data_IF_502565968422
#
_entry.id   IF_502565968422
#
_cell.length_a   1.000
_cell.length_b   1.000
_cell.length_c   1.000
_cell.angle_alpha   90.00
_cell.angle_beta   90.00
_cell.angle_gamma   90.00
#
_symmetry.space_group_name_H-M   'P 1'
#
loop_
_entity.id
_entity.type
_entity.pdbx_description
1 polymer ?
#
# COMPACT_ATOMS: atom_id res chain seq x y z
N UNK A 1 5.13 10.97 6.39
CA UNK A 1 4.87 9.59 5.88
C UNK A 1 4.24 8.64 7.04
N UNK A 2 3.07 8.32 7.38
CA UNK A 2 2.81 7.35 7.99
C UNK A 2 2.83 5.54 7.80
N UNK A 3 4.03 5.37 8.12
CA UNK A 3 4.65 4.13 8.03
C UNK A 3 6.08 3.69 9.28
N UNK A 4 4.76 2.55 10.07
CA UNK A 4 5.64 2.45 11.56
C UNK A 4 5.82 0.90 11.80
N UNK A 5 6.43 0.21 13.13
CA UNK A 5 5.92 -0.81 13.43
C UNK A 5 4.65 -1.29 13.56
N UNK A 6 3.92 0.02 14.17
CA UNK A 6 2.16 -0.37 14.35
C UNK A 6 1.30 -0.47 12.78
N UNK A 7 1.74 0.28 11.94
CA UNK A 7 1.23 0.38 10.52
C UNK A 7 1.95 0.10 9.49
N UNK A 8 2.77 -0.96 9.41
CA UNK A 8 4.01 -1.50 8.98
C UNK A 8 3.71 -1.44 7.00
N UNK A 9 2.34 -1.65 6.74
CA UNK A 9 1.91 -1.48 5.33
C UNK A 9 1.27 -0.43 5.02
N UNK A 10 1.08 0.80 5.84
CA UNK A 10 0.75 1.83 6.20
C UNK A 10 -0.74 1.31 5.46
N UNK A 11 -1.64 0.75 6.12
CA UNK A 11 -3.16 0.12 5.58
C UNK A 11 -3.44 -0.44 4.38
N UNK A 12 -1.91 -1.32 4.00
CA UNK A 12 -2.03 -2.39 2.60
C UNK A 12 -2.01 -0.92 1.44
N UNK A 13 -1.02 0.16 1.70
CA UNK A 13 -0.31 0.74 0.54
C UNK A 13 0.96 0.83 0.52
N UNK A 14 1.69 0.46 1.19
CA UNK A 14 3.24 0.56 1.35
C UNK A 14 3.79 -1.15 1.58
N UNK A 15 4.02 -2.02 0.51
CA UNK A 15 4.67 -2.92 0.77
C UNK A 15 6.18 -3.38 1.38
N UNK A 16 6.84 -2.31 0.45
CA UNK A 16 8.62 -2.24 0.20
C UNK A 16 8.93 -2.92 1.76
N UNK A 17 9.19 -2.14 2.81
CA UNK A 17 9.70 -1.93 3.55
C UNK A 17 9.69 -3.44 4.55
N UNK A 18 8.88 -3.78 4.43
CA UNK A 18 7.91 -4.68 5.01
C UNK A 18 8.58 -6.44 4.24
N UNK A 19 8.42 -5.99 2.94
CA UNK A 19 8.79 -7.34 2.04
C UNK A 19 10.28 -7.32 1.80
N UNK A 20 11.40 -6.20 1.57
CA UNK A 20 12.44 -6.30 1.88
C UNK A 20 13.24 -6.90 3.16
N UNK A 21 12.27 -6.34 4.28
CA UNK A 21 12.68 -6.93 5.73
C UNK A 21 12.35 -8.35 5.65
N UNK A 22 11.93 -8.92 5.18
CA UNK A 22 11.27 -10.26 5.21
C UNK A 22 12.72 -11.15 4.43
N UNK A 23 12.67 -10.71 3.04
CA UNK A 23 14.25 -10.98 2.58
C UNK A 23 15.02 -10.97 3.54
N UNK A 24 15.69 -9.97 3.59
CA UNK A 24 16.81 -9.71 4.76
C UNK A 24 16.55 -10.67 5.86
N UNK A 25 15.76 -10.78 6.99
CA UNK A 25 15.27 -12.13 8.13
C UNK A 25 16.02 -13.02 7.40
N UNK A 26 15.19 -13.77 6.33
CA UNK A 26 15.22 -14.58 5.74
C UNK A 26 16.98 -15.37 5.85
N UNK A 27 17.61 -14.12 4.93
CA UNK A 27 19.24 -14.30 4.96
C UNK A 27 19.96 -14.02 6.25
N UNK A 28 19.51 -13.57 7.37
CA UNK A 28 20.07 -13.23 8.84
C UNK A 28 19.91 -14.52 9.48
N UNK A 29 19.95 -15.32 9.64
CA UNK A 29 19.46 -16.65 10.13
C UNK A 29 18.83 -16.44 11.80
N UNK A 30 17.97 -15.55 12.08
CA UNK A 30 17.26 -15.25 13.21
C UNK A 30 17.88 -14.17 13.16
N UNK A 31 19.20 -13.34 12.82
CA UNK A 31 19.28 -11.95 13.19
C UNK A 31 18.04 -10.82 13.21
N UNK A 32 18.65 -9.93 14.12
CA UNK A 32 17.54 -8.48 14.26
C UNK A 32 18.07 -7.87 12.95
N UNK A 33 16.61 -7.12 12.38
CA UNK A 33 16.82 -6.77 10.95
C UNK A 33 16.06 -5.39 11.20
N UNK A 34 16.37 -4.06 10.95
CA UNK A 34 15.53 -2.80 10.68
C UNK A 34 15.75 -2.32 9.26
N UNK A 35 14.44 -2.45 8.89
CA UNK A 35 14.21 -1.45 7.55
C UNK A 35 13.82 -0.31 7.45
N UNK A 36 14.25 0.63 6.48
CA UNK A 36 14.40 1.72 6.68
C UNK A 36 14.25 2.75 5.47
N UNK A 37 13.40 3.54 5.08
CA UNK A 37 13.83 4.87 4.10
C UNK A 37 14.62 5.82 4.65
N UNK A 38 15.58 6.73 3.47
CA UNK A 38 16.50 7.61 4.13
C UNK A 38 16.36 8.42 3.49
N UNK A 39 15.53 9.82 3.36
CA UNK A 39 15.16 10.90 2.51
C UNK A 39 16.53 11.93 2.71
N UNK A 40 17.57 11.54 1.89
CA UNK A 40 18.66 12.02 1.55
C UNK A 40 18.40 13.65 1.12
N UNK A 41 17.36 14.35 0.80
CA UNK A 41 17.31 15.54 0.26
C UNK A 41 16.52 16.55 1.40
N UNK A 42 16.98 18.18 0.95
CA UNK A 42 16.13 19.42 1.80
C UNK A 42 14.77 18.90 2.44
N UNK A 43 13.84 18.95 0.96
CA UNK A 43 12.57 18.44 1.08
C UNK A 43 12.22 17.35 1.95
N UNK A 44 13.01 16.59 2.00
CA UNK A 44 12.58 15.52 2.83
C UNK A 44 13.63 15.28 4.20
N UNK A 45 13.84 16.49 4.34
CA UNK A 45 14.34 16.76 6.00
C UNK A 45 15.82 16.05 6.65
N UNK A 46 15.99 15.07 5.53
CA UNK A 46 16.90 13.67 5.94
C UNK A 46 16.10 13.17 6.98
N UNK A 47 15.37 12.88 6.80
CA UNK A 47 14.56 12.01 7.99
C UNK A 47 14.29 10.84 7.42
N UNK A 48 14.66 9.63 8.40
CA UNK A 48 14.41 8.41 8.54
C UNK A 48 13.31 7.46 8.82
N UNK A 49 12.72 7.05 7.97
CA UNK A 49 11.36 5.84 8.27
C UNK A 49 11.52 4.64 8.47
N UNK A 50 11.36 4.27 9.14
CA UNK A 50 11.18 2.79 9.46
C UNK A 50 11.15 2.10 10.59
N UNK A 51 11.06 0.98 10.50
CA UNK A 51 10.88 -0.14 12.13
C UNK A 51 11.78 -1.66 11.82
N UNK A 52 12.13 -1.89 12.97
CA UNK A 52 12.12 -3.61 13.60
C UNK A 52 11.42 -4.01 12.51
N UNK A 53 11.90 -5.03 12.02
CA UNK A 53 10.71 -6.48 11.22
C UNK A 53 10.48 -7.41 12.38
N UNK A 54 9.72 -7.43 13.16
CA UNK A 54 9.63 -8.27 13.93
C UNK A 54 8.17 -9.39 13.77
N UNK A 55 7.63 -10.30 14.25
CA UNK A 55 7.30 -11.16 13.46
C UNK A 55 5.68 -10.79 13.55
N UNK A 56 5.08 -9.75 14.26
CA UNK A 56 3.72 -8.88 14.15
C UNK A 56 3.96 -8.27 13.15
N UNK A 57 4.99 -7.46 12.91
CA UNK A 57 5.07 -6.98 11.43
C UNK A 57 4.97 -7.77 10.17
N UNK A 58 5.62 -9.20 10.38
CA UNK A 58 4.92 -9.84 9.58
C UNK A 58 3.82 -10.85 9.29
N UNK A 59 2.94 -10.76 10.41
CA UNK A 59 1.86 -10.99 10.32
C UNK A 59 0.92 -9.97 9.89
N UNK A 60 0.94 -8.30 9.83
CA UNK A 60 0.36 -7.56 9.37
C UNK A 60 0.46 -7.58 7.87
N UNK A 61 2.04 -7.65 7.70
CA UNK A 61 2.49 -8.20 5.98
C UNK A 61 1.53 -8.92 5.45
N UNK A 62 1.23 -10.19 5.66
CA UNK A 62 0.23 -11.32 5.65
C UNK A 62 -1.08 -11.34 5.00
N UNK A 63 -1.52 -10.66 6.36
CA UNK A 63 -2.74 -10.07 5.91
C UNK A 63 -3.48 -8.78 4.93
N UNK A 64 -2.13 -8.37 5.04
CA UNK A 64 -2.33 -7.00 3.90
C UNK A 64 -1.93 -8.07 2.21
N UNK A 65 -1.19 -8.44 2.31
CA UNK A 65 -1.14 -9.39 0.72
C UNK A 65 -2.03 -9.89 0.46
N UNK A 66 -2.90 -10.98 1.58
CA UNK A 66 -4.00 -11.67 1.73
C UNK A 66 -4.91 -10.87 0.91
N UNK A 67 -5.02 -9.85 1.48
CA UNK A 67 -6.09 -9.23 0.92
C UNK A 67 -5.70 -8.68 -0.62
N UNK A 68 -4.49 -7.98 -1.09
CA UNK A 68 -4.47 -8.21 -2.27
C UNK A 68 -4.23 -9.18 -3.42
N UNK A 69 -3.82 -10.42 -2.70
CA UNK A 69 -4.16 -11.38 -3.46
C UNK A 69 -5.47 -12.09 -3.85
N UNK A 70 -6.27 -11.88 -3.09
CA UNK A 70 -7.87 -12.16 -3.38
C UNK A 70 -8.29 -11.37 -4.04
N UNK A 71 -8.38 -10.01 -4.00
CA UNK A 71 -9.01 -9.18 -5.28
C UNK A 71 -8.26 -9.89 -6.60
N UNK A 72 -6.74 -9.58 -6.60
CA UNK A 72 -6.49 -10.11 -7.86
C UNK A 72 -7.28 -11.65 -8.18
N UNK A 73 -7.14 -12.53 -7.39
CA UNK A 73 -7.67 -13.75 -8.05
C UNK A 73 -9.19 -13.64 -8.00
N UNK A 74 -9.61 -12.86 -7.38
CA UNK A 74 -10.95 -12.61 -7.69
C UNK A 74 -11.87 -11.67 -9.07
N UNK A 75 -10.40 -11.30 -9.57
CA UNK A 75 -10.76 -9.99 -10.98
C UNK A 75 -11.00 -8.92 -10.90
N UNK A 76 -10.80 -8.30 -9.39
CA UNK A 76 -11.17 -7.29 -8.98
C UNK A 76 -9.89 -5.94 -9.53
N UNK A 77 -10.44 -5.61 -10.42
CA UNK A 77 -9.22 -4.31 -11.24
C UNK A 77 -10.19 -2.66 -11.39
N UNK A 78 -11.06 -2.21 -9.60
CA UNK A 78 -11.33 -1.03 -10.52
C UNK A 78 -11.21 -0.15 -10.81
N UNK A 79 -11.31 0.37 -12.02
CA UNK A 79 -10.68 1.88 -12.34
C UNK A 79 -10.76 3.19 -11.67
N UNK A 80 -10.30 3.02 -10.55
CA UNK A 80 -10.28 3.94 -10.03
C UNK A 80 -9.30 5.19 -10.40
N UNK A 81 -10.02 6.14 -10.53
CA UNK A 81 -9.06 7.66 -11.49
C UNK A 81 -8.26 8.38 -10.41
N UNK A 82 -6.73 8.61 -10.69
CA UNK A 82 -6.42 8.77 -9.70
C UNK A 82 -4.95 8.35 -9.66
N UNK A 83 -3.54 9.07 -9.46
CA UNK A 83 -2.15 8.68 -9.22
C UNK A 83 -1.06 9.50 -9.65
N UNK A 84 0.06 8.43 -10.03
CA UNK A 84 1.34 9.17 -11.04
C UNK A 84 0.77 9.05 -11.89
N UNK A 85 0.13 8.68 -12.62
CA UNK A 85 -0.37 8.17 -13.92
C UNK A 85 -1.44 8.79 -14.26
N UNK A 86 -1.84 10.16 -14.08
CA UNK A 86 -2.59 10.91 -14.32
C UNK A 86 -3.08 11.60 -15.92
N UNK A 87 -1.91 11.66 -16.39
CA UNK A 87 -1.75 11.94 -17.65
C UNK A 87 -2.18 10.82 -18.47
N UNK A 88 -2.12 9.25 -18.68
CA UNK A 88 -2.50 8.41 -19.30
C UNK A 88 -3.73 8.19 -19.13
N UNK A 89 -4.62 8.39 -17.72
CA UNK A 89 -5.98 8.35 -17.06
C UNK A 89 -6.90 9.66 -18.05
N UNK A 90 -6.03 10.71 -17.95
CA UNK A 90 -6.51 12.15 -18.81
C UNK A 90 -6.81 11.39 -20.49
N UNK A 91 -5.81 10.27 -21.00
CA UNK A 91 -5.82 10.13 -22.43
C UNK A 91 -7.24 8.85 -22.75
N UNK A 92 -7.33 8.20 -21.42
CA UNK A 92 -8.61 7.19 -21.80
C UNK A 92 -9.51 7.77 -21.39
N UNK A 93 -10.18 8.75 -20.74
CA UNK A 93 -11.21 9.70 -20.83
C UNK A 93 -11.37 9.07 -19.69
N UNK A 94 -10.71 9.84 -18.33
CA UNK A 94 -10.89 10.69 -16.73
C UNK A 94 -12.16 10.56 -16.18
N UNK A 95 -13.19 11.50 -16.92
CA UNK A 95 -14.47 11.46 -16.46
C UNK A 95 -15.14 10.02 -16.55
N UNK A 96 -14.91 9.32 -17.19
CA UNK A 96 -15.52 8.23 -18.00
C UNK A 96 -15.13 6.98 -16.96
N UNK A 97 -13.80 6.99 -16.38
CA UNK A 97 -13.17 6.26 -15.20
C UNK A 97 -14.08 6.48 -13.99
N UNK A 98 -14.12 7.74 -13.93
CA UNK A 98 -14.47 8.66 -12.23
C UNK A 98 -16.04 8.00 -12.78
N UNK A 99 -16.82 8.25 -13.31
CA UNK A 99 -18.40 7.71 -13.53
C UNK A 99 -18.55 6.35 -13.08
N UNK A 100 -17.54 5.12 -13.91
CA UNK A 100 -17.61 3.64 -13.62
C UNK A 100 -16.64 3.48 -12.48
N UNK A 101 -15.85 4.17 -11.56
CA UNK A 101 -15.54 4.51 -10.10
C UNK A 101 -16.65 4.24 -9.38
N UNK A 102 -17.61 5.72 -9.52
CA UNK A 102 -18.46 5.72 -8.41
C UNK A 102 -19.71 4.58 -8.23
N UNK A 103 -19.96 4.46 -9.46
CA UNK A 103 -20.86 2.90 -9.86
C UNK A 103 -20.60 2.42 -8.82
N UNK A 104 -18.91 1.38 -9.35
CA UNK A 104 -18.37 0.34 -8.47
C UNK A 104 -18.25 0.53 -6.90
N UNK A 105 -18.43 1.95 -6.36
CA UNK A 105 -18.27 2.55 -4.81
C UNK A 105 -18.80 1.19 -4.31
N UNK A 106 -20.48 1.32 -4.78
CA UNK A 106 -22.02 1.05 -4.43
C UNK A 106 -22.25 -0.33 -4.36
N UNK A 107 -21.04 -1.01 -5.25
CA UNK A 107 -20.81 -2.45 -5.12
C UNK A 107 -20.83 -3.41 -4.08
N UNK A 108 -21.56 -3.77 -2.68
CA UNK A 108 -21.31 -4.86 -1.84
C UNK A 108 -19.87 -5.51 -1.80
N UNK A 109 -19.49 -6.34 -3.14
CA UNK A 109 -18.28 -7.11 -3.30
C UNK A 109 -17.24 -6.11 -3.03
N UNK A 110 -17.20 -5.08 -3.53
CA UNK A 110 -15.91 -4.27 -3.53
C UNK A 110 -15.73 -3.13 -1.89
N UNK A 111 -16.81 -3.39 -0.88
CA UNK A 111 -16.41 -2.93 0.38
C UNK A 111 -15.13 -2.75 0.45
N UNK A 112 -15.08 -4.03 1.13
CA UNK A 112 -13.30 -4.51 1.70
C UNK A 112 -12.37 -2.91 0.71
N UNK A 113 -12.34 -3.16 -0.75
CA UNK A 113 -11.38 -2.57 -1.43
C UNK A 113 -11.53 -0.79 -1.19
N UNK A 114 -12.97 -0.39 -1.36
CA UNK A 114 -13.67 0.85 -0.77
C UNK A 114 -12.57 1.54 0.27
N UNK A 115 -13.38 0.32 1.20
CA UNK A 115 -12.72 0.94 2.79
C UNK A 115 -10.82 1.31 3.03
N UNK A 116 -10.56 0.41 2.30
CA UNK A 116 -8.91 0.24 2.28
C UNK A 116 -8.17 2.03 1.25
N UNK A 117 -8.73 2.06 0.26
CA UNK A 117 -8.99 3.12 -0.48
C UNK A 117 -9.31 4.41 -0.30
N UNK A 118 -10.20 4.93 0.31
CA UNK A 118 -10.82 5.84 0.89
C UNK A 118 -10.15 6.39 2.19
N UNK A 119 -9.25 5.72 2.53
CA UNK A 119 -8.74 6.43 3.77
C UNK A 119 -7.56 7.43 3.27
N UNK A 120 -7.10 7.06 1.91
CA UNK A 120 -5.91 7.71 1.66
C UNK A 120 -6.36 9.13 1.34
N UNK A 121 -7.71 9.73 0.62
CA UNK A 121 -7.96 10.53 1.10
C UNK A 121 -8.29 12.05 1.83
N UNK A 122 -7.68 11.54 3.08
CA UNK A 122 -7.59 13.06 4.05
C UNK A 122 -6.32 13.62 4.26
N UNK A 123 -6.38 14.65 4.19
CA UNK A 123 -4.99 15.51 4.50
C UNK A 123 -3.87 15.42 5.28
#
# INVERSE_FOLDING_TARGET
MDQSADAPTAGGTRFQLPVYGLFARSLAAGGRVDARYWFISTKGRFEEIGYEVTDAVLDTLRADLEFVHRSITSGQFPPKPGGRFDEMTTLLGREGMQRSWQALIAVPELAEFVAVHTAETEP
#
